data_IF_856763368454
#
_entry.id   IF_856763368454
#
_cell.length_a   1.000
_cell.length_b   1.000
_cell.length_c   1.000
_cell.angle_alpha   90.00
_cell.angle_beta   90.00
_cell.angle_gamma   90.00
#
_symmetry.space_group_name_H-M   'P 1'
#
loop_
_entity.id
_entity.type
_entity.pdbx_description
1 polymer ?
#
# COMPACT_ATOMS: atom_id res chain seq x y z
N UNK A 1 1.07 -12.11 17.05
CA UNK A 1 0.99 -11.42 15.82
C UNK A 1 0.60 -9.82 15.86
N UNK A 2 0.91 -8.92 14.78
CA UNK A 2 0.95 -7.93 15.07
C UNK A 2 -0.77 -7.47 14.62
N UNK A 3 -1.79 -6.65 14.84
CA UNK A 3 -3.04 -6.22 14.60
C UNK A 3 -2.96 -5.51 13.50
N UNK A 4 -3.73 -6.03 12.80
CA UNK A 4 -4.20 -5.61 11.59
C UNK A 4 -4.07 -3.91 11.32
N UNK A 5 -4.48 -3.49 12.60
CA UNK A 5 -4.57 -1.74 12.83
C UNK A 5 -3.15 -1.31 12.59
N UNK A 6 -2.51 -2.06 13.63
CA UNK A 6 -0.64 -1.77 13.62
C UNK A 6 0.26 -1.54 12.06
N UNK A 7 -0.31 -2.73 11.30
CA UNK A 7 0.02 -3.00 10.05
C UNK A 7 -0.14 -1.64 9.08
N UNK A 8 -1.64 -1.05 9.50
CA UNK A 8 -2.17 -0.25 8.84
C UNK A 8 -1.68 0.87 9.24
N UNK A 9 -1.18 1.19 10.22
CA UNK A 9 -0.42 2.49 10.44
C UNK A 9 0.94 2.16 10.64
N UNK A 10 1.20 1.67 10.29
CA UNK A 10 2.89 1.57 10.07
C UNK A 10 3.07 1.96 8.46
N UNK A 11 1.95 0.95 7.83
CA UNK A 11 1.93 1.49 6.36
C UNK A 11 1.78 2.68 5.87
N UNK A 12 0.73 3.46 6.81
CA UNK A 12 0.72 5.19 6.33
C UNK A 12 1.62 6.11 6.86
N UNK A 13 2.90 5.59 7.75
CA UNK A 13 3.94 6.54 8.07
C UNK A 13 4.51 5.78 7.06
N UNK A 14 5.30 4.83 6.75
CA UNK A 14 5.91 4.75 5.70
C UNK A 14 5.63 5.28 4.23
N UNK A 15 4.16 5.51 3.96
CA UNK A 15 3.70 6.35 2.73
C UNK A 15 4.24 7.80 3.09
N UNK A 16 3.44 8.14 4.40
CA UNK A 16 4.40 9.87 4.32
C UNK A 16 5.36 9.85 4.57
N UNK A 17 6.66 9.12 4.89
CA UNK A 17 7.99 9.25 5.14
C UNK A 17 8.29 9.06 3.03
N UNK A 18 7.90 8.46 2.53
CA UNK A 18 8.36 8.13 1.08
C UNK A 18 7.49 9.42 -0.08
N UNK A 19 6.36 9.82 0.46
CA UNK A 19 5.89 10.99 -0.07
C UNK A 19 6.20 12.07 0.37
N UNK A 20 6.49 12.28 1.25
CA UNK A 20 7.76 13.65 2.23
C UNK A 20 8.79 13.86 1.50
N UNK A 21 9.45 12.55 1.28
CA UNK A 21 11.42 12.36 0.22
C UNK A 21 10.83 13.03 -0.62
N UNK A 22 9.65 11.77 -1.62
CA UNK A 22 9.59 12.65 -2.96
C UNK A 22 8.99 13.82 -3.36
N UNK A 23 8.56 14.49 -2.59
CA UNK A 23 7.85 16.01 -3.02
C UNK A 23 9.24 16.88 -2.78
N UNK A 24 9.74 16.89 -1.18
CA UNK A 24 11.09 17.81 -0.64
C UNK A 24 11.97 17.63 -1.69
N UNK A 25 12.39 16.39 -1.77
CA UNK A 25 13.45 16.21 -2.23
C UNK A 25 13.76 15.82 -3.95
N UNK A 26 12.55 15.86 -4.70
CA UNK A 26 12.04 15.84 -5.73
C UNK A 26 13.24 16.42 -6.52
N UNK A 27 13.96 17.68 -6.75
CA UNK A 27 14.81 18.02 -7.63
C UNK A 27 15.88 17.86 -7.28
N UNK A 28 16.71 17.27 -5.89
CA UNK A 28 17.98 16.36 -6.12
C UNK A 28 17.63 15.05 -6.16
N UNK A 29 16.35 14.37 -6.25
CA UNK A 29 16.60 13.17 -6.43
C UNK A 29 16.13 13.26 -8.03
N UNK A 30 15.78 13.72 -8.70
CA UNK A 30 15.93 13.82 -9.98
C UNK A 30 17.06 13.74 -10.29
N UNK A 31 18.16 14.56 -10.12
CA UNK A 31 19.75 14.90 -10.49
C UNK A 31 20.36 13.22 -10.27
N UNK A 32 20.12 12.50 -9.08
CA UNK A 32 20.58 11.18 -9.30
C UNK A 32 19.58 10.13 -9.46
N UNK A 33 18.51 9.90 -9.43
CA UNK A 33 17.63 9.48 -10.24
C UNK A 33 17.82 9.02 -12.14
N UNK A 34 17.88 10.11 -12.34
CA UNK A 34 17.89 9.94 -13.89
C UNK A 34 19.50 10.18 -14.24
N UNK A 35 19.94 9.20 -15.46
CA UNK A 35 21.05 9.30 -16.07
C UNK A 35 20.98 10.42 -17.33
N UNK A 36 19.75 10.24 -17.77
CA UNK A 36 19.46 11.00 -19.12
C UNK A 36 18.02 12.02 -18.72
N UNK A 37 17.92 13.40 -19.55
CA UNK A 37 16.76 14.09 -19.14
C UNK A 37 15.82 13.54 -19.98
N UNK A 38 15.17 12.59 -19.91
CA UNK A 38 13.87 11.94 -20.86
C UNK A 38 12.66 12.59 -19.91
N UNK A 39 12.06 13.20 -20.72
CA UNK A 39 10.69 13.45 -20.43
C UNK A 39 9.42 12.64 -20.08
N UNK A 40 9.12 12.16 -19.00
CA UNK A 40 8.14 10.89 -18.85
C UNK A 40 6.58 11.65 -18.51
N UNK A 41 6.05 11.23 -19.95
CA UNK A 41 4.90 11.89 -20.14
C UNK A 41 4.70 13.04 -20.55
N UNK A 42 5.49 13.85 -20.68
CA UNK A 42 5.46 15.14 -21.17
C UNK A 42 5.60 15.83 -19.66
N UNK A 43 6.12 15.80 -18.71
CA UNK A 43 6.14 15.85 -17.36
C UNK A 43 8.02 16.44 -17.02
N UNK A 44 8.39 17.44 -16.34
CA UNK A 44 9.74 17.32 -16.08
C UNK A 44 10.03 15.92 -15.21
N UNK A 45 10.90 15.46 -14.93
CA UNK A 45 11.60 14.76 -13.76
C UNK A 45 11.01 15.12 -12.76
N UNK A 46 11.12 16.40 -11.78
CA UNK A 46 11.28 16.94 -10.90
C UNK A 46 9.75 16.90 -10.50
N UNK A 47 9.03 17.73 -11.61
CA UNK A 47 7.04 17.36 -11.52
C UNK A 47 6.60 15.94 -11.75
N UNK A 48 6.54 14.92 -11.90
CA UNK A 48 6.73 13.35 -12.24
C UNK A 48 7.05 13.11 -10.67
N UNK A 49 8.25 13.23 -10.21
CA UNK A 49 8.70 12.87 -8.33
C UNK A 49 7.84 13.72 -8.01
N UNK A 50 7.72 15.11 -7.77
CA UNK A 50 6.65 15.43 -6.59
C UNK A 50 5.01 15.22 -6.78
N UNK A 51 4.49 15.01 -8.05
CA UNK A 51 3.24 14.52 -8.19
C UNK A 51 3.15 13.13 -7.46
N UNK A 52 3.96 12.34 -7.84
CA UNK A 52 3.83 11.19 -7.25
C UNK A 52 4.04 11.05 -5.64
N UNK A 53 5.30 11.77 -5.09
CA UNK A 53 5.20 11.87 -4.03
C UNK A 53 3.65 12.84 -2.97
N UNK A 54 2.94 13.32 -3.73
CA UNK A 54 1.87 14.08 -3.32
C UNK A 54 0.87 13.13 -3.58
N UNK A 55 0.70 12.24 -4.61
CA UNK A 55 -0.08 10.58 -4.73
C UNK A 55 -0.06 9.89 -3.42
N UNK A 56 1.44 9.71 -3.19
CA UNK A 56 1.46 8.78 -2.42
C UNK A 56 1.34 9.49 -0.69
N UNK A 57 1.47 10.68 -0.58
CA UNK A 57 0.43 11.15 0.82
C UNK A 57 -0.83 11.42 0.86
N UNK A 58 -1.37 11.25 -0.10
CA UNK A 58 -3.00 11.32 -0.10
C UNK A 58 -3.19 9.66 0.11
N UNK A 59 -2.06 8.86 -0.02
CA UNK A 59 -2.86 7.31 -0.33
C UNK A 59 -2.06 7.18 1.08
N UNK A 60 -1.66 7.72 1.99
CA UNK A 60 -0.85 7.35 3.19
C UNK A 60 -2.22 8.25 3.93
N UNK A 61 -2.60 9.35 3.98
CA UNK A 61 -3.54 9.95 4.36
C UNK A 61 -5.16 8.58 4.61
N UNK A 62 -5.35 8.15 3.41
CA UNK A 62 -6.29 7.16 3.68
C UNK A 62 -6.23 6.66 4.08
N UNK A 63 -4.97 5.57 4.19
CA UNK A 63 -4.54 4.46 5.01
C UNK A 63 -4.53 5.08 6.76
N UNK A 64 -4.37 5.91 6.63
CA UNK A 64 -4.19 6.21 8.40
C UNK A 64 -5.68 6.69 8.58
N UNK A 65 -6.93 7.18 7.46
CA UNK A 65 -7.92 7.08 8.04
C UNK A 65 -9.11 5.58 8.32
N UNK A 66 -8.39 5.07 7.53
CA UNK A 66 -8.97 3.52 7.27
C UNK A 66 -8.39 3.04 8.64
N UNK A 67 -7.31 3.15 9.21
CA UNK A 67 -6.55 2.57 10.45
C UNK A 67 -7.15 3.40 11.81
N UNK A 68 -7.70 4.63 11.47
CA UNK A 68 -8.28 4.56 12.61
C UNK A 68 -9.99 4.33 13.02
N UNK A 69 -10.34 3.57 11.96
CA UNK A 69 -12.00 3.75 12.16
C UNK A 69 -11.70 2.60 12.96
N UNK A 70 -13.14 3.06 13.74
CA UNK A 70 -13.54 1.64 14.71
C UNK A 70 -13.98 0.78 14.14
N UNK A 71 -14.31 0.51 12.83
CA UNK A 71 -14.77 -0.93 12.13
C UNK A 71 -13.86 -0.97 11.07
N UNK A 72 -13.05 -2.16 10.57
CA UNK A 72 -12.40 -1.65 9.32
C UNK A 72 -12.86 -2.67 8.95
N UNK A 73 -13.77 -2.39 7.72
CA UNK A 73 -14.31 -3.30 6.54
C UNK A 73 -13.33 -3.89 5.38
N UNK A 74 -14.18 -5.11 5.18
CA UNK A 74 -13.12 -6.00 4.19
C UNK A 74 -12.79 -5.11 3.22
N UNK A 75 -13.61 -4.08 3.15
CA UNK A 75 -13.63 -3.35 1.26
C UNK A 75 -12.25 -2.62 1.89
N UNK A 76 -12.07 -1.82 2.35
CA UNK A 76 -11.38 -1.14 3.12
C UNK A 76 -9.63 -1.33 2.91
N UNK A 77 -9.97 -2.48 3.05
CA UNK A 77 -8.45 -3.47 3.48
C UNK A 77 -7.94 -4.20 1.66
N UNK A 78 -8.93 -4.47 1.22
CA UNK A 78 -8.83 -5.03 -0.11
C UNK A 78 -8.68 -3.77 -1.38
N UNK A 79 -9.20 -2.15 -0.68
CA UNK A 79 -8.49 -1.15 -1.56
C UNK A 79 -7.31 -0.88 -1.34
N UNK A 80 -6.86 -1.01 -0.29
CA UNK A 80 -5.68 -0.56 0.05
C UNK A 80 -4.27 -2.04 -0.70
N UNK A 81 -5.06 -3.28 -0.49
CA UNK A 81 -4.35 -3.89 -1.32
C UNK A 81 -4.23 -3.94 -3.17
N UNK A 82 -5.05 -3.21 -3.53
CA UNK A 82 -5.52 -3.11 -4.78
C UNK A 82 -4.49 -1.86 -5.35
N UNK A 83 -4.32 -0.85 -4.31
CA UNK A 83 -3.23 0.45 -4.45
C UNK A 83 -1.51 -0.15 -4.44
N UNK A 84 -1.40 -1.50 -3.63
CA UNK A 84 -0.58 -1.41 -3.45
C UNK A 84 0.20 -2.75 -4.68
N UNK A 85 -0.83 -3.33 -5.44
CA UNK A 85 -0.73 -4.18 -6.51
C UNK A 85 -0.53 -3.31 -7.97
N UNK A 86 -1.32 -2.43 -7.88
CA UNK A 86 -1.09 -1.07 -8.61
C UNK A 86 0.40 -0.37 -8.68
N UNK A 87 1.13 -0.18 -7.30
CA UNK A 87 2.34 -0.06 -7.12
C UNK A 87 3.20 -0.36 -7.37
N UNK A 88 3.43 -2.40 -7.25
CA UNK A 88 4.23 -2.95 -7.61
C UNK A 88 4.13 -3.01 -8.95
N UNK A 89 3.29 -3.28 -9.36
CA UNK A 89 2.70 -3.50 -11.26
C UNK A 89 3.55 -2.06 -11.87
N UNK A 90 3.10 -1.23 -11.25
CA UNK A 90 3.82 0.12 -11.79
C UNK A 90 5.76 0.32 -11.98
N UNK A 91 5.81 0.10 -10.83
CA UNK A 91 7.37 -0.48 -10.33
C UNK A 91 7.91 -1.05 -11.45
N UNK A 92 7.26 -2.43 -11.46
CA UNK A 92 8.08 -3.43 -12.60
C UNK A 92 8.61 -2.93 -13.97
N UNK A 93 7.04 -2.29 -14.25
CA UNK A 93 6.92 -1.76 -15.79
C UNK A 93 7.93 -0.60 -15.69
N UNK A 94 7.90 0.31 -14.63
CA UNK A 94 9.03 1.11 -14.62
C UNK A 94 10.61 1.04 -15.12
N UNK A 95 10.87 -0.45 -14.10
CA UNK A 95 12.08 -0.69 -14.54
C UNK A 95 12.22 -1.29 -15.60
N UNK A 96 11.09 -2.27 -16.34
CA UNK A 96 11.31 -2.67 -17.65
C UNK A 96 11.16 -1.72 -18.60
N UNK A 97 10.65 -0.80 -18.54
CA UNK A 97 10.78 0.55 -19.59
C UNK A 97 11.59 1.44 -19.24
N UNK A 98 12.11 1.86 -18.58
CA UNK A 98 12.96 3.11 -18.04
C UNK A 98 14.06 2.63 -17.21
N UNK A 99 14.51 1.38 -17.31
CA UNK A 99 15.38 0.40 -16.71
C UNK A 99 17.12 1.12 -17.23
N UNK A 100 17.04 1.71 -18.30
CA UNK A 100 18.34 2.09 -19.26
C UNK A 100 18.43 3.78 -18.92
N UNK A 101 17.16 4.37 -18.27
CA UNK A 101 17.29 5.97 -17.83
C UNK A 101 17.81 6.07 -16.65
N UNK A 102 17.03 5.77 -15.93
CA UNK A 102 17.42 4.89 -14.29
C UNK A 102 18.63 4.82 -13.71
N UNK A 103 19.49 5.79 -13.24
CA UNK A 103 21.04 5.83 -11.95
C UNK A 103 20.74 4.00 -11.16
N UNK A 104 21.50 3.70 -11.29
CA UNK A 104 21.66 2.81 -10.13
C UNK A 104 20.77 2.67 -8.84
N UNK A 105 20.62 3.84 -8.67
CA UNK A 105 20.08 5.00 -7.04
C UNK A 105 18.69 5.00 -7.27
N UNK A 106 18.41 5.28 -8.63
CA UNK A 106 16.66 5.30 -8.72
C UNK A 106 15.99 3.52 -9.12
N UNK A 107 16.85 2.70 -9.39
CA UNK A 107 16.44 1.23 -9.57
C UNK A 107 16.69 0.98 -8.06
N UNK A 108 17.39 1.12 -7.18
CA UNK A 108 17.39 0.71 -5.93
C UNK A 108 16.43 1.14 -5.05
N UNK A 109 16.12 2.49 -5.17
CA UNK A 109 14.79 2.55 -4.44
C UNK A 109 13.23 2.43 -4.81
N UNK A 110 12.88 2.24 -6.53
CA UNK A 110 12.17 1.79 -7.10
C UNK A 110 11.78 0.49 -6.19
N UNK A 111 12.58 -0.75 -6.65
CA UNK A 111 12.82 -1.89 -6.08
C UNK A 111 13.12 -2.13 -4.14
N UNK A 112 13.11 -1.07 -3.21
CA UNK A 112 13.26 -1.37 -2.29
C UNK A 112 11.21 -0.61 -2.05
N UNK A 113 11.22 0.44 -2.55
CA UNK A 113 9.48 0.88 -2.32
C UNK A 113 8.90 -0.26 -2.88
N UNK A 114 9.22 -1.33 -3.81
CA UNK A 114 8.05 -2.20 -3.93
C UNK A 114 8.23 -3.29 -3.25
N UNK A 115 9.79 -3.94 -2.98
CA UNK A 115 9.59 -4.56 -1.45
C UNK A 115 8.93 -4.21 0.03
N UNK A 116 9.10 -3.00 -0.08
CA UNK A 116 8.38 -2.61 1.26
C UNK A 116 6.77 -3.04 1.21
N UNK A 117 6.15 -2.39 0.05
CA UNK A 117 4.48 -2.34 -0.07
C UNK A 117 4.58 -3.83 -0.56
N UNK A 118 5.21 -4.66 -0.61
CA UNK A 118 4.68 -5.85 -0.83
C UNK A 118 4.39 -7.06 0.30
N UNK A 119 5.86 -6.60 0.98
CA UNK A 119 5.67 -6.83 2.79
C UNK A 119 4.61 -6.47 3.53
N UNK A 120 4.06 -5.42 3.58
CA UNK A 120 2.68 -4.79 3.83
C UNK A 120 1.79 -5.14 3.22
N UNK A 121 1.66 -5.69 2.55
CA UNK A 121 0.64 -6.31 0.93
C UNK A 121 0.28 -7.74 1.96
N UNK A 122 1.46 -8.89 2.53
CA UNK A 122 1.15 -9.90 3.10
C UNK A 122 0.96 -9.67 4.23
N UNK A 123 1.30 -8.75 4.83
CA UNK A 123 0.81 -8.46 6.46
C UNK A 123 -0.67 -8.11 6.47
N UNK A 124 -1.21 -7.41 5.15
CA UNK A 124 -2.57 -6.81 5.35
C UNK A 124 -3.63 -8.03 5.09
N UNK A 125 -2.81 -9.51 3.79
CA UNK A 125 -3.83 -10.86 3.86
C UNK A 125 -4.19 -11.19 4.56
N UNK A 126 -2.93 -11.48 5.70
CA UNK A 126 -3.10 -12.37 6.95
C UNK A 126 -4.47 -11.99 7.95
N UNK A 127 -3.83 -10.38 8.23
CA UNK A 127 -4.90 -9.88 8.87
C UNK A 127 -6.12 -9.78 8.42
N UNK A 128 -6.42 -9.72 6.96
CA UNK A 128 -7.48 -9.75 6.11
C UNK A 128 -8.20 -11.19 6.27
N UNK A 129 -7.30 -11.99 6.07
CA UNK A 129 -7.82 -13.58 6.45
C UNK A 129 -8.59 -13.88 8.25
N UNK A 130 -7.94 -13.48 8.80
CA UNK A 130 -8.22 -13.40 10.02
C UNK A 130 -9.36 -13.28 11.02
N UNK A 131 -9.45 -11.92 10.09
CA UNK A 131 -10.95 -10.96 9.95
C UNK A 131 -12.58 -11.78 9.52
N UNK A 132 -12.14 -12.06 8.50
CA UNK A 132 -12.74 -12.93 7.17
C UNK A 132 -13.48 -14.65 8.36
N UNK A 133 -12.32 -15.16 8.96
CA UNK A 133 -12.37 -16.77 10.33
C UNK A 133 -13.03 -15.82 10.77
N UNK A 134 -12.84 -14.87 12.07
CA UNK A 134 -13.34 -14.66 12.87
C UNK A 134 -15.09 -14.51 12.70
N UNK A 135 -15.55 -13.76 11.26
CA UNK A 135 -16.97 -13.79 11.18
C UNK A 135 -17.69 -14.71 10.64
N UNK A 136 -17.16 -15.83 10.64
CA UNK A 136 -17.47 -17.09 10.17
C UNK A 136 -17.93 -17.96 10.80
N UNK A 137 -17.02 -17.95 12.44
CA UNK A 137 -17.05 -18.47 13.12
C UNK A 137 -18.21 -17.83 14.46
N UNK A 138 -18.74 -16.70 14.36
CA UNK A 138 -19.58 -16.17 15.06
C UNK A 138 -20.92 -16.21 14.50
N UNK A 139 -20.88 -16.53 13.22
CA UNK A 139 -22.23 -16.82 12.25
C UNK A 139 -22.39 -18.38 12.41
N UNK A 140 -21.31 -19.30 12.36
CA UNK A 140 -21.67 -20.47 12.52
C UNK A 140 -22.05 -21.06 13.70
N UNK A 141 -21.46 -20.05 15.35
CA UNK A 141 -21.84 -20.17 16.25
C UNK A 141 -22.95 -20.34 16.77
N UNK A 142 -23.67 -19.13 16.11
CA UNK A 142 -24.86 -18.30 16.76
C UNK A 142 -25.84 -19.36 15.70
N UNK A 143 -26.10 -20.22 14.59
CA UNK A 143 -26.56 -21.00 13.95
C UNK A 143 -26.85 -22.24 14.86
N UNK A 144 -25.95 -22.70 15.34
CA UNK A 144 -25.67 -24.26 16.09
C UNK A 144 -26.66 -23.50 17.28
N UNK A 145 -27.07 -22.30 17.99
CA UNK A 145 -27.23 -22.06 19.08
C UNK A 145 -28.75 -22.11 18.97
N UNK A 146 -29.51 -21.83 17.71
CA UNK A 146 -31.04 -21.47 17.21
C UNK A 146 -30.88 -23.02 16.89
N UNK A 147 -30.68 -23.63 16.21
CA UNK A 147 -30.86 -24.85 15.76
C UNK A 147 -30.88 -25.71 16.95
N UNK A 148 -30.19 -25.55 18.02
CA UNK A 148 -30.30 -26.60 19.35
C UNK A 148 -31.32 -25.92 19.88
N UNK A 149 -32.07 -25.05 20.05
CA UNK A 149 -33.47 -24.70 20.35
C UNK A 149 -34.25 -25.09 20.44
N UNK A 150 -34.44 -25.26 18.62
CA UNK A 150 -35.39 -26.02 17.63
C UNK A 150 -35.63 -27.30 17.94
N UNK A 151 -35.04 -28.29 18.55
CA UNK A 151 -34.59 -29.76 18.46
C UNK A 151 -35.40 -30.21 19.72
N UNK A 152 -35.35 -29.04 20.94
CA UNK A 152 -35.73 -29.32 22.07
C UNK A 152 -37.53 -29.14 22.68
N UNK A 153 -38.21 -28.69 21.50
CA UNK A 153 -39.98 -28.55 21.85
C UNK A 153 -40.06 -29.86 20.61
#
# INVERSE_FOLDING_TARGET
MPSLRTTLLVDSVVCFIYGAVLTIAARSLSTVFMNTTVSLLGYSPEEALRALGLCVLGIGLYVCVVGYTKQITSIAVWLVIGIEVIWITGSMLLLAWFGNVLSWVGVAFVISGAVAVFGFMIFELIGLRSLQRNRTDFIRGDLSIELQSLDSD
#
